data_IF_468904683526
#
_entry.id   IF_468904683526
#
_cell.length_a   1.000
_cell.length_b   1.000
_cell.length_c   1.000
_cell.angle_alpha   90.00
_cell.angle_beta   90.00
_cell.angle_gamma   90.00
#
_symmetry.space_group_name_H-M   'P 1'
#
loop_
_entity.id
_entity.type
_entity.pdbx_description
1 polymer ?
#
# COMPACT_ATOMS: atom_id res chain seq x y z
N UNK A 1 11.44 -33.08 1.66
CA UNK A 1 10.62 -33.13 2.55
C UNK A 1 9.30 -32.17 2.65
N UNK A 2 7.92 -33.01 1.91
CA UNK A 2 6.91 -32.00 1.65
C UNK A 2 6.28 -31.72 2.78
N UNK A 3 6.47 -30.05 3.31
CA UNK A 3 5.71 -29.77 4.54
C UNK A 3 4.24 -29.64 4.22
N UNK A 4 3.56 -30.64 4.64
CA UNK A 4 2.41 -30.96 4.91
C UNK A 4 1.32 -30.04 5.94
N UNK A 5 1.19 -28.99 4.92
CA UNK A 5 0.27 -27.55 5.68
C UNK A 5 -0.87 -28.51 6.61
N UNK A 6 -1.61 -28.08 8.02
CA UNK A 6 -2.70 -28.52 8.38
C UNK A 6 -3.58 -27.66 7.65
N UNK A 7 -5.34 -28.38 7.62
CA UNK A 7 -5.97 -27.87 7.06
C UNK A 7 -6.70 -26.86 6.96
N UNK A 8 -6.14 -25.90 8.37
CA UNK A 8 -6.20 -24.57 9.31
C UNK A 8 -4.98 -23.86 8.09
N UNK A 9 -4.00 -24.22 8.49
CA UNK A 9 -2.98 -23.21 7.72
C UNK A 9 -3.65 -22.92 6.07
N UNK A 10 -4.13 -24.12 5.48
CA UNK A 10 -4.69 -24.70 4.08
C UNK A 10 -5.86 -23.53 3.87
N UNK A 11 -6.68 -22.89 5.15
CA UNK A 11 -7.65 -22.31 4.79
C UNK A 11 -7.35 -21.16 5.04
N UNK A 12 -6.75 -20.45 5.47
CA UNK A 12 -6.09 -19.12 5.93
C UNK A 12 -5.49 -18.62 4.81
N UNK A 13 -4.39 -19.19 4.59
CA UNK A 13 -3.85 -19.54 2.33
C UNK A 13 -4.95 -19.12 1.65
N UNK A 14 -5.94 -20.01 1.73
CA UNK A 14 -6.97 -19.97 0.67
C UNK A 14 -7.92 -18.74 0.85
N UNK A 15 -8.44 -17.90 2.08
CA UNK A 15 -8.62 -17.09 2.54
C UNK A 15 -8.02 -15.83 1.56
N UNK A 16 -6.96 -15.95 2.23
CA UNK A 16 -5.65 -14.91 1.32
C UNK A 16 -5.28 -15.32 0.21
N UNK A 17 -5.38 -16.44 -0.84
CA UNK A 17 -5.27 -16.18 -2.21
C UNK A 17 -7.10 -16.34 -2.46
N UNK A 18 -7.92 -16.29 -2.26
CA UNK A 18 -9.41 -16.65 -2.50
C UNK A 18 -10.17 -15.03 -2.41
N UNK A 19 -9.42 -14.32 -1.19
CA UNK A 19 -10.03 -13.20 -1.11
C UNK A 19 -8.47 -12.05 -1.79
N UNK A 20 -8.26 -12.03 -3.27
CA UNK A 20 -7.41 -10.85 -3.91
C UNK A 20 -8.05 -9.94 -4.31
N UNK A 21 -9.38 -9.89 -4.35
CA UNK A 21 -10.19 -8.66 -4.96
C UNK A 21 -10.06 -7.96 -3.65
N UNK A 22 -8.77 -7.31 -3.63
CA UNK A 22 -9.47 -5.64 -2.83
C UNK A 22 -10.30 -4.88 -4.11
N UNK A 23 -11.40 -4.40 -3.96
CA UNK A 23 -12.31 -4.35 -5.08
C UNK A 23 -12.04 -2.68 -4.66
N UNK A 24 -11.63 -2.28 -5.62
CA UNK A 24 -11.60 -0.87 -6.01
C UNK A 24 -12.66 -0.02 -5.36
N UNK A 25 -11.91 0.92 -4.18
CA UNK A 25 -13.39 1.55 -4.00
C UNK A 25 -12.94 2.98 -4.53
N UNK A 26 -14.18 2.93 -5.20
CA UNK A 26 -13.82 4.60 -5.87
C UNK A 26 -15.42 5.27 -5.37
N UNK A 27 -14.69 5.59 -3.67
CA UNK A 27 -15.64 5.69 -2.78
C UNK A 27 -15.42 6.84 -1.52
N UNK A 28 -16.19 6.76 -0.70
CA UNK A 28 -16.04 8.15 0.50
C UNK A 28 -14.19 8.25 0.86
N UNK A 29 -14.28 9.12 1.26
CA UNK A 29 -12.50 9.19 2.06
C UNK A 29 -12.37 8.23 3.02
N UNK A 30 -13.93 8.04 3.85
CA UNK A 30 -13.92 7.19 5.00
C UNK A 30 -13.58 5.46 4.24
N UNK A 31 -14.44 5.41 3.04
CA UNK A 31 -13.95 3.66 2.60
C UNK A 31 -12.51 3.82 2.27
N UNK A 32 -11.77 4.51 0.97
CA UNK A 32 -10.53 4.98 0.81
C UNK A 32 -9.47 5.01 2.42
N UNK A 33 -9.87 5.46 3.65
CA UNK A 33 -9.15 5.61 4.72
C UNK A 33 -9.33 4.25 5.42
N UNK A 34 -10.40 3.49 5.27
CA UNK A 34 -10.37 2.20 5.80
C UNK A 34 -9.22 1.26 5.06
N UNK A 35 -8.96 1.05 3.82
CA UNK A 35 -8.18 0.52 3.42
C UNK A 35 -7.18 0.60 3.31
N UNK A 36 -6.48 2.21 3.48
CA UNK A 36 -5.33 2.58 3.56
C UNK A 36 -4.86 2.00 5.10
N UNK A 37 -5.53 2.14 6.50
CA UNK A 37 -5.17 1.63 7.45
C UNK A 37 -5.30 0.08 7.62
N UNK A 38 -5.68 -0.44 7.08
CA UNK A 38 -5.73 -2.13 6.49
C UNK A 38 -4.40 -2.45 6.42
N UNK A 39 -3.93 -1.58 5.19
CA UNK A 39 -2.12 -1.40 4.21
C UNK A 39 -1.55 -1.39 5.30
N UNK A 40 -1.75 -0.18 6.35
CA UNK A 40 -0.32 0.24 7.10
C UNK A 40 -0.26 -0.76 7.68
N UNK A 41 -1.13 -2.05 8.45
CA UNK A 41 -0.86 -2.79 9.03
C UNK A 41 -0.33 -4.14 8.65
N UNK A 42 -0.14 -4.10 7.42
CA UNK A 42 0.01 -5.61 6.58
C UNK A 42 1.45 -5.70 6.33
N UNK A 43 2.21 -7.75 6.50
CA UNK A 43 3.60 -7.30 6.35
C UNK A 43 3.80 -6.93 4.57
N UNK A 44 5.13 -6.61 4.17
CA UNK A 44 5.33 -5.90 2.56
C UNK A 44 4.70 -7.16 1.80
N UNK A 45 5.19 -8.35 2.18
CA UNK A 45 4.91 -9.85 1.19
C UNK A 45 3.03 -10.00 1.33
N UNK A 46 2.60 -9.54 2.11
CA UNK A 46 1.04 -9.44 2.23
C UNK A 46 -0.01 -8.80 0.73
N UNK A 47 1.21 -7.46 1.01
CA UNK A 47 0.75 -6.39 -0.19
C UNK A 47 0.95 -6.22 -1.20
N UNK A 48 2.42 -7.29 -1.68
CA UNK A 48 2.81 -7.59 -3.09
C UNK A 48 1.84 -9.02 -3.33
N UNK A 49 0.61 -9.32 -2.71
CA UNK A 49 -0.39 -10.35 -3.45
C UNK A 49 -1.64 -9.36 -3.62
N UNK A 50 -1.73 -8.15 -3.43
CA UNK A 50 -2.71 -7.30 -4.37
C UNK A 50 -2.32 -7.17 -5.33
N UNK A 51 -3.66 -7.98 -6.25
CA UNK A 51 -3.55 -7.44 -7.92
C UNK A 51 -2.89 -5.91 -8.40
N UNK A 52 -2.06 -6.21 -9.75
CA UNK A 52 -0.93 -5.40 -9.81
C UNK A 52 -1.31 -3.72 -10.11
N UNK A 53 -2.95 -3.74 -10.39
CA UNK A 53 -3.73 -2.90 -10.52
C UNK A 53 -4.36 -1.96 -9.74
N UNK A 54 -4.04 -2.58 -8.55
CA UNK A 54 -4.42 -2.02 -6.57
C UNK A 54 -2.75 -1.04 -6.78
N UNK A 55 -1.72 -1.94 -6.85
CA UNK A 55 -0.49 -0.51 -6.62
C UNK A 55 -0.92 1.15 -7.33
N UNK A 56 -1.57 0.92 -8.49
CA UNK A 56 -2.27 2.28 -9.06
C UNK A 56 -3.15 3.11 -8.07
N UNK A 57 -3.32 2.72 -7.42
CA UNK A 57 -4.60 3.13 -6.13
C UNK A 57 -4.25 3.89 -5.15
N UNK A 58 -4.54 5.25 -5.08
CA UNK A 58 -4.69 6.55 -4.05
C UNK A 58 -4.27 6.00 -2.40
N UNK A 59 -5.42 5.21 -2.10
CA UNK A 59 -5.86 4.52 -1.01
C UNK A 59 -4.78 3.11 -0.33
N UNK A 60 -4.60 2.18 -1.44
CA UNK A 60 -3.44 1.75 -1.42
C UNK A 60 -1.91 2.47 -0.91
N UNK A 61 -1.40 2.82 -1.84
CA UNK A 61 -0.41 4.37 -1.63
C UNK A 61 -0.36 4.98 -0.14
N UNK A 62 -1.45 5.69 -0.30
CA UNK A 62 -1.58 6.18 1.31
C UNK A 62 -1.62 5.74 2.61
N UNK A 63 -1.78 4.04 2.70
CA UNK A 63 -1.07 3.05 3.88
C UNK A 63 -0.17 2.61 3.49
N UNK A 64 0.78 2.95 2.92
CA UNK A 64 2.19 2.23 2.62
C UNK A 64 3.53 3.17 3.48
N UNK A 65 4.12 2.25 3.98
CA UNK A 65 5.06 3.11 5.57
C UNK A 65 6.52 3.12 4.67
N UNK A 66 7.56 3.68 5.34
CA UNK A 66 8.89 3.57 4.78
C UNK A 66 9.40 1.74 5.23
N UNK A 67 9.28 1.25 5.41
CA UNK A 67 9.58 -0.11 5.88
C UNK A 67 9.31 -0.77 4.48
N UNK A 68 7.45 -0.78 4.30
CA UNK A 68 6.85 -1.24 3.10
C UNK A 68 7.62 -1.14 1.80
N UNK A 69 7.60 0.42 1.58
CA UNK A 69 8.19 0.71 0.15
C UNK A 69 9.64 0.47 0.29
N UNK A 70 10.77 0.28 0.91
CA UNK A 70 11.89 -0.56 0.75
C UNK A 70 12.08 -1.95 0.25
N UNK A 71 10.99 -2.67 0.93
CA UNK A 71 10.93 -3.88 0.39
C UNK A 71 10.43 -3.76 -1.01
N UNK A 72 9.49 -3.57 -1.06
CA UNK A 72 9.05 -3.07 -2.76
C UNK A 72 10.07 -3.00 -3.82
N UNK A 73 10.87 -1.59 -3.46
CA UNK A 73 11.80 -1.02 -4.52
C UNK A 73 13.07 -2.47 -4.37
N UNK A 74 12.92 -3.62 -3.38
CA UNK A 74 13.90 -4.90 -3.54
C UNK A 74 13.26 -5.89 -4.32
N UNK A 75 11.87 -6.08 -3.97
CA UNK A 75 11.71 -7.19 -3.97
C UNK A 75 10.11 -7.43 -5.52
N UNK A 76 9.50 -5.73 -5.46
CA UNK A 76 8.01 -6.16 -5.99
C UNK A 76 8.62 -6.30 -7.68
N UNK A 77 7.33 -6.84 -7.94
CA UNK A 77 7.68 -6.89 -9.54
C UNK A 77 7.90 -5.60 -10.57
N UNK A 78 8.45 -5.25 -11.92
CA UNK A 78 8.51 -4.57 -12.49
C UNK A 78 6.88 -3.23 -12.28
N UNK A 79 6.39 -4.27 -12.91
CA UNK A 79 4.73 -3.34 -13.13
C UNK A 79 4.37 -2.64 -11.91
N UNK A 80 4.26 -3.59 -10.55
CA UNK A 80 4.23 -2.71 -9.19
C UNK A 80 4.91 -1.83 -9.08
N UNK A 81 6.16 -1.36 -9.35
CA UNK A 81 6.66 -0.17 -9.16
C UNK A 81 6.82 0.84 -10.27
N UNK A 82 6.07 0.21 -11.69
CA UNK A 82 5.80 1.50 -12.33
C UNK A 82 4.14 1.96 -12.15
N UNK A 83 3.60 1.42 -11.23
CA UNK A 83 2.26 1.59 -10.81
C UNK A 83 2.39 2.70 -9.19
N UNK A 84 3.19 2.90 -8.95
CA UNK A 84 4.08 3.44 -7.63
C UNK A 84 4.39 4.87 -8.32
N UNK A 85 5.45 4.48 -9.76
CA UNK A 85 5.76 5.73 -10.21
C UNK A 85 4.67 6.57 -10.78
N UNK A 86 3.64 5.83 -11.48
CA UNK A 86 2.55 6.27 -11.82
C UNK A 86 1.26 7.22 -11.28
N UNK A 87 1.18 6.51 -9.92
CA UNK A 87 0.89 7.72 -8.87
C UNK A 87 1.12 8.51 -8.09
N UNK A 88 2.56 8.78 -8.77
CA UNK A 88 3.44 9.61 -8.13
C UNK A 88 3.81 11.02 -9.11
N UNK A 89 3.48 10.75 -10.28
CA UNK A 89 3.14 11.77 -11.59
C UNK A 89 1.63 12.04 -12.04
N UNK A 90 0.38 11.93 -11.28
CA UNK A 90 -0.89 11.76 -11.35
C UNK A 90 -1.43 12.64 -10.31
N UNK A 91 -1.19 13.86 -10.62
CA UNK A 91 -1.98 14.74 -9.85
C UNK A 91 -3.16 14.65 -9.13
N UNK A 92 -4.16 13.60 -9.73
CA UNK A 92 -5.31 13.45 -9.02
C UNK A 92 -5.02 12.53 -7.80
N UNK A 93 -4.31 11.61 -8.41
CA UNK A 93 -4.37 10.04 -7.86
C UNK A 93 -3.71 11.21 -6.62
N UNK A 94 -2.46 12.00 -6.55
CA UNK A 94 -1.54 12.28 -5.58
C UNK A 94 -2.74 12.98 -4.30
N UNK A 95 -3.34 14.02 -5.06
CA UNK A 95 -4.39 14.61 -4.25
C UNK A 95 -5.36 14.04 -3.39
N UNK A 96 -5.73 12.44 -3.75
CA UNK A 96 -6.22 11.92 -3.08
C UNK A 96 -5.30 11.05 -2.24
N UNK A 97 -4.42 10.62 -2.35
CA UNK A 97 -3.24 10.15 -0.87
C UNK A 97 -3.01 11.56 0.15
N UNK A 98 -3.34 12.79 -0.23
CA UNK A 98 -3.17 13.64 0.81
C UNK A 98 -4.56 14.10 1.25
N UNK A 99 -5.96 14.14 0.81
CA UNK A 99 -6.99 13.39 1.49
C UNK A 99 -7.57 12.61 2.07
N UNK A 100 -6.47 11.56 2.13
CA UNK A 100 -6.82 10.26 2.93
C UNK A 100 -5.93 10.57 4.02
N UNK A 101 -4.33 10.65 3.85
CA UNK A 101 -3.91 10.62 5.42
C UNK A 101 -3.89 12.07 6.22
N UNK A 102 -4.74 12.84 5.60
CA UNK A 102 -4.96 14.38 6.65
C UNK A 102 -6.38 13.63 7.26
N UNK A 103 -7.25 13.16 6.72
CA UNK A 103 -8.32 12.27 7.01
C UNK A 103 -7.97 11.54 8.57
N UNK A 104 -6.77 10.50 7.98
CA UNK A 104 -6.32 9.42 9.11
C UNK A 104 -5.69 10.11 10.45
N UNK A 105 -4.98 11.31 9.98
CA UNK A 105 -4.56 12.24 11.10
C UNK A 105 -5.38 12.99 11.86
N UNK A 106 -6.54 13.48 11.14
CA UNK A 106 -7.69 14.00 11.91
C UNK A 106 -8.35 13.42 13.11
N UNK A 107 -8.18 11.99 12.57
CA UNK A 107 -8.65 10.60 13.88
C UNK A 107 -7.87 10.05 15.27
N UNK A 108 -6.84 10.09 14.88
CA UNK A 108 -5.44 9.85 15.92
C UNK A 108 -5.74 11.47 17.09
N UNK A 109 -5.29 12.46 16.67
CA UNK A 109 -5.01 13.75 17.25
C UNK A 109 -3.35 13.81 18.18
N UNK A 110 -3.15 14.91 18.78
CA UNK A 110 -1.99 15.19 18.58
C UNK A 110 -0.83 14.84 19.15
N UNK A 111 -1.06 13.55 19.34
CA UNK A 111 0.35 12.38 19.71
C UNK A 111 0.95 11.37 19.23
N UNK A 112 0.19 11.56 17.84
CA UNK A 112 0.60 10.02 17.04
C UNK A 112 1.56 10.42 15.66
N UNK A 113 2.36 10.06 15.26
CA UNK A 113 3.64 9.73 14.15
C UNK A 113 1.82 10.14 12.78
N UNK A 114 2.19 12.07 12.63
CA UNK A 114 1.58 12.41 11.60
C UNK A 114 1.58 12.02 10.30
N UNK A 115 0.81 11.23 9.64
CA UNK A 115 0.45 10.02 8.05
C UNK A 115 0.78 10.88 6.95
N UNK A 116 1.00 12.02 7.07
CA UNK A 116 1.15 12.75 6.23
C UNK A 116 2.60 13.38 6.14
N UNK A 117 3.70 12.81 7.25
CA UNK A 117 4.65 12.93 7.38
C UNK A 117 5.21 11.78 6.83
N UNK A 118 4.90 10.45 7.10
CA UNK A 118 5.21 8.97 6.92
C UNK A 118 4.82 9.00 5.61
N UNK A 119 4.15 9.93 4.74
CA UNK A 119 4.14 9.56 3.38
C UNK A 119 4.88 10.79 2.61
N UNK A 120 5.27 11.71 3.11
CA UNK A 120 6.70 12.27 2.77
C UNK A 120 7.85 11.63 2.79
N UNK A 121 8.26 10.74 4.09
CA UNK A 121 9.32 9.77 3.92
C UNK A 121 9.33 8.70 2.57
N UNK A 122 7.95 7.90 2.75
CA UNK A 122 7.64 7.08 1.29
C UNK A 122 7.98 7.85 -0.38
N UNK A 123 7.16 9.34 -0.48
CA UNK A 123 7.65 9.71 -1.26
C UNK A 123 9.16 10.52 -1.67
N UNK A 124 9.75 10.65 -0.70
CA UNK A 124 11.29 11.05 -0.56
C UNK A 124 12.09 9.80 -0.91
N UNK A 125 12.04 8.47 -0.48
CA UNK A 125 12.74 7.08 -0.31
C UNK A 125 12.29 7.20 -2.02
N UNK A 126 11.39 6.89 -2.62
CA UNK A 126 10.89 6.52 -4.25
C UNK A 126 11.67 7.68 -4.66
N UNK A 127 11.64 8.47 -4.75
CA UNK A 127 12.71 10.40 -5.08
C UNK A 127 14.20 9.55 -5.41
N UNK A 128 14.79 9.59 -3.76
CA UNK A 128 15.80 9.66 -3.79
C UNK A 128 16.23 7.72 -4.27
N UNK A 129 15.69 6.92 -4.60
CA UNK A 129 15.75 5.71 -4.93
C UNK A 129 15.13 5.17 -6.33
N UNK A 130 15.15 6.27 -7.44
CA UNK A 130 14.48 6.36 -8.73
C UNK A 130 14.96 4.67 -9.73
N UNK A 131 16.27 4.48 -9.84
CA UNK A 131 16.36 3.72 -10.30
C UNK A 131 15.92 2.29 -10.25
N UNK A 132 15.70 2.13 -8.73
CA UNK A 132 15.38 0.83 -7.90
C UNK A 132 13.64 0.40 -8.55
N UNK A 133 12.70 1.75 -9.31
CA UNK A 133 11.85 1.93 -9.50
C UNK A 133 11.50 1.82 -10.99
N UNK A 134 12.82 1.71 -11.44
CA UNK A 134 12.59 1.97 -13.46
C UNK A 134 12.89 0.89 -13.48
N UNK A 135 13.54 -0.18 -13.02
CA UNK A 135 14.88 -1.24 -13.21
C UNK A 135 13.99 -2.75 -12.59
#
# INVERSE_FOLDING_TARGET
MTRNLTTIEESDYYEKINSPFFSYVIGTVSERKAVSRDILIRTPEDILLIDEFGFGIDSIFAGINESQIEYFAKHAPLEYKKEIIEILSDENMMNGVWEIVKSMDEDEGDNYTVNQDRINKVIRYIQDNQVAFKS
#
